data_IF_403314962932
#
_entry.id   IF_403314962932
#
_cell.length_a   1.000
_cell.length_b   1.000
_cell.length_c   1.000
_cell.angle_alpha   90.00
_cell.angle_beta   90.00
_cell.angle_gamma   90.00
#
_symmetry.space_group_name_H-M   'P 1'
#
loop_
_entity.id
_entity.type
_entity.pdbx_description
1 polymer ?
#
# COMPACT_ATOMS: atom_id res chain seq x y z
N UNK A 1 -17.91 41.24 25.90
CA UNK A 1 -19.55 39.78 25.97
C UNK A 1 -20.04 39.54 24.57
N UNK A 2 -20.04 39.72 23.13
CA UNK A 2 -20.00 39.68 22.11
C UNK A 2 -18.71 38.68 21.29
N UNK A 3 -17.42 39.33 21.15
CA UNK A 3 -16.55 38.55 21.04
C UNK A 3 -16.10 37.41 21.66
N UNK A 4 -16.19 37.41 23.03
CA UNK A 4 -16.21 36.01 23.74
C UNK A 4 -17.38 35.16 23.21
N UNK A 5 -19.06 35.45 22.82
CA UNK A 5 -19.69 34.49 22.34
C UNK A 5 -19.18 34.14 20.77
N UNK A 6 -18.74 34.98 19.99
CA UNK A 6 -18.18 34.52 19.32
C UNK A 6 -17.02 33.10 19.15
N UNK A 7 -15.81 34.08 19.89
CA UNK A 7 -15.07 33.08 20.58
C UNK A 7 -15.44 31.24 20.62
N UNK A 8 -16.23 31.24 21.51
CA UNK A 8 -17.20 30.04 22.04
C UNK A 8 -17.83 29.37 21.07
N UNK A 9 -18.40 30.17 19.98
CA UNK A 9 -18.74 29.16 18.60
C UNK A 9 -18.25 28.66 17.57
N UNK A 10 -16.86 29.87 17.48
CA UNK A 10 -15.81 28.94 16.38
C UNK A 10 -15.22 27.69 17.38
N UNK A 11 -14.69 27.39 18.43
CA UNK A 11 -14.35 26.36 19.48
C UNK A 11 -15.38 25.27 19.26
N UNK A 12 -16.69 25.54 19.00
CA UNK A 12 -17.86 24.69 19.85
C UNK A 12 -17.96 23.51 18.02
N UNK A 13 -17.56 24.38 16.96
CA UNK A 13 -17.32 23.72 15.70
C UNK A 13 -16.51 22.79 15.16
N UNK A 14 -15.33 23.42 15.82
CA UNK A 14 -13.55 22.71 15.56
C UNK A 14 -14.04 20.99 16.42
N UNK A 15 -14.80 20.78 17.20
CA UNK A 15 -15.15 19.78 18.16
C UNK A 15 -15.76 18.69 17.29
N UNK A 16 -16.08 19.14 16.04
CA UNK A 16 -17.59 18.22 15.63
C UNK A 16 -17.19 17.24 14.78
N UNK A 17 -15.55 16.90 14.51
CA UNK A 17 -14.91 15.61 13.71
C UNK A 17 -15.22 14.44 14.55
N UNK A 18 -16.65 13.88 15.12
CA UNK A 18 -16.85 12.82 15.12
C UNK A 18 -16.51 11.56 14.21
N UNK A 19 -15.64 10.75 14.22
CA UNK A 19 -15.00 9.64 13.47
C UNK A 19 -16.12 8.48 14.12
N UNK A 20 -16.69 8.31 13.17
CA UNK A 20 -18.08 6.93 13.39
C UNK A 20 -17.20 5.83 12.54
N UNK A 21 -16.51 5.04 13.92
CA UNK A 21 -15.56 3.98 13.82
C UNK A 21 -17.15 2.53 13.62
N UNK A 22 -17.40 2.44 12.40
CA UNK A 22 -18.25 0.83 12.01
C UNK A 22 -17.89 -0.45 12.64
N UNK A 23 -17.71 -0.98 13.12
CA UNK A 23 -17.34 -2.38 13.71
C UNK A 23 -17.93 -3.57 12.46
N UNK A 24 -17.28 -4.78 12.01
CA UNK A 24 -17.08 -5.35 11.58
C UNK A 24 -18.75 -6.35 11.64
N UNK A 25 -19.61 -6.35 10.53
CA UNK A 25 -20.73 -7.36 10.88
C UNK A 25 -20.20 -8.29 9.85
N UNK A 26 -19.33 -9.75 9.88
CA UNK A 26 -19.64 -10.92 9.36
C UNK A 26 -20.70 -11.43 8.68
N UNK A 27 -20.56 -11.33 7.27
CA UNK A 27 -21.67 -11.81 6.57
C UNK A 27 -20.78 -13.35 6.03
N UNK A 28 -21.13 -14.89 6.11
CA UNK A 28 -20.89 -15.98 6.04
C UNK A 28 -21.23 -16.46 4.55
N UNK A 29 -20.08 -16.76 4.38
CA UNK A 29 -19.39 -18.09 3.33
C UNK A 29 -20.90 -18.15 1.56
N UNK A 30 -20.33 -18.26 0.87
CA UNK A 30 -20.54 -19.20 -0.15
C UNK A 30 -19.49 -19.57 -1.13
N UNK A 31 -19.47 -20.93 -0.69
CA UNK A 31 -18.29 -21.96 -1.61
C UNK A 31 -19.01 -21.99 -3.02
N UNK A 32 -17.41 -21.93 -3.86
CA UNK A 32 -17.89 -22.21 -5.44
C UNK A 32 -16.44 -22.72 -5.93
N UNK A 33 -16.15 -23.62 -6.23
CA UNK A 33 -15.42 -24.80 -7.19
C UNK A 33 -14.00 -24.91 -6.46
N UNK A 34 -13.14 -25.76 -5.84
CA UNK A 34 -11.94 -26.32 -6.10
C UNK A 34 -11.42 -26.36 -7.56
N UNK A 35 -10.36 -25.87 -7.90
CA UNK A 35 -9.38 -26.65 -9.16
C UNK A 35 -8.36 -26.81 -8.13
N UNK A 36 -8.36 -28.29 -7.62
CA UNK A 36 -6.80 -28.53 -6.99
C UNK A 36 -5.51 -28.20 -8.18
N UNK A 37 -4.52 -27.34 -8.18
CA UNK A 37 -3.19 -28.17 -8.51
C UNK A 37 -2.27 -27.45 -7.43
N UNK A 38 -1.42 -28.74 -6.88
CA UNK A 38 -0.55 -28.85 -5.68
C UNK A 38 0.31 -27.61 -5.63
N UNK A 39 0.54 -27.49 -4.72
CA UNK A 39 2.14 -27.39 -4.27
C UNK A 39 3.24 -27.28 -5.19
N UNK A 40 3.71 -25.73 -5.65
CA UNK A 40 5.28 -25.77 -5.30
C UNK A 40 5.67 -24.98 -4.77
N UNK A 41 6.31 -25.05 -3.65
CA UNK A 41 7.15 -24.61 -2.65
C UNK A 41 8.42 -23.60 -3.27
N UNK A 42 7.98 -22.20 -3.87
CA UNK A 42 9.19 -21.20 -4.57
C UNK A 42 9.19 -20.72 -3.31
N UNK A 43 10.89 -21.27 -2.91
CA UNK A 43 11.71 -20.31 -2.09
C UNK A 43 12.02 -19.29 -2.93
N UNK A 44 11.72 -18.44 -3.38
CA UNK A 44 12.51 -17.28 -3.88
C UNK A 44 13.85 -16.68 -2.89
N UNK A 45 15.00 -17.52 -3.32
CA UNK A 45 16.57 -17.26 -2.90
C UNK A 45 17.06 -16.02 -3.37
N UNK A 46 17.74 -15.15 -2.41
CA UNK A 46 18.63 -14.13 -3.01
C UNK A 46 19.58 -14.72 -4.25
N UNK A 47 19.82 -14.48 -5.29
CA UNK A 47 21.37 -14.44 -5.75
C UNK A 47 21.23 -13.23 -6.66
N UNK A 48 21.82 -12.21 -6.54
CA UNK A 48 22.63 -11.33 -7.49
C UNK A 48 23.04 -11.82 -8.63
N UNK A 49 23.14 -12.06 -9.84
CA UNK A 49 23.86 -12.17 -10.79
C UNK A 49 23.67 -11.16 -11.88
N UNK A 50 25.19 -10.13 -12.06
CA UNK A 50 24.72 -9.42 -13.57
C UNK A 50 24.08 -10.38 -15.30
N UNK A 51 23.14 -10.48 -15.14
CA UNK A 51 22.45 -10.11 -16.43
C UNK A 51 21.27 -9.50 -16.88
N UNK A 52 21.66 -8.33 -17.52
CA UNK A 52 21.34 -6.80 -18.36
C UNK A 52 20.40 -7.72 -19.52
N UNK A 53 19.37 -8.77 -18.77
CA UNK A 53 18.26 -9.04 -19.83
C UNK A 53 16.80 -8.16 -20.03
N UNK A 54 17.17 -7.56 -21.02
CA UNK A 54 15.99 -6.51 -21.23
C UNK A 54 14.29 -6.99 -20.78
N UNK A 55 14.18 -7.11 -19.77
CA UNK A 55 12.83 -7.43 -19.69
C UNK A 55 12.06 -6.38 -19.52
N UNK A 56 11.60 -6.65 -20.54
CA UNK A 56 10.02 -6.10 -21.02
C UNK A 56 9.17 -6.70 -20.34
N UNK A 57 8.68 -5.63 -18.96
CA UNK A 57 7.56 -6.19 -18.20
C UNK A 57 6.32 -6.44 -19.44
N UNK A 58 5.69 -6.96 -18.83
CA UNK A 58 4.03 -7.00 -19.66
C UNK A 58 3.49 -5.67 -18.64
N UNK A 59 3.48 -5.29 -17.79
CA UNK A 59 2.74 -4.13 -17.11
C UNK A 59 3.21 -3.73 -16.15
N UNK A 60 3.10 -2.33 -15.91
CA UNK A 60 3.67 -1.38 -15.05
C UNK A 60 3.75 -1.72 -13.40
N UNK A 61 2.88 -2.57 -13.04
CA UNK A 61 3.04 -2.83 -11.48
C UNK A 61 3.57 -3.86 -11.80
N UNK A 62 4.09 -4.98 -12.77
CA UNK A 62 4.97 -6.11 -12.34
C UNK A 62 6.84 -5.09 -12.52
N UNK A 63 6.07 -4.46 -13.24
CA UNK A 63 7.81 -3.69 -13.15
C UNK A 63 8.18 -3.06 -11.71
N UNK A 64 7.09 -2.27 -11.22
CA UNK A 64 6.92 -1.76 -10.13
C UNK A 64 7.14 -2.43 -8.65
N UNK A 65 6.88 -3.82 -9.16
CA UNK A 65 6.79 -5.22 -7.95
C UNK A 65 8.25 -5.20 -7.84
N UNK A 66 8.63 -5.52 -9.08
CA UNK A 66 10.31 -6.04 -9.57
C UNK A 66 11.24 -4.75 -8.91
N UNK A 67 10.98 -3.90 -9.06
CA UNK A 67 11.76 -2.57 -8.79
C UNK A 67 11.78 -2.20 -7.24
N UNK A 68 10.52 -2.44 -6.65
CA UNK A 68 10.37 -1.26 -4.88
C UNK A 68 10.48 -2.79 -4.17
N UNK A 69 10.09 -4.54 -4.55
CA UNK A 69 10.35 -5.69 -3.24
C UNK A 69 11.78 -5.60 -2.88
N UNK A 70 12.80 -5.28 -3.21
CA UNK A 70 13.66 -5.64 -2.31
C UNK A 70 13.36 -4.15 -1.09
N UNK A 71 13.08 -3.04 -1.23
CA UNK A 71 12.73 -2.22 -0.67
C UNK A 71 12.26 -2.18 0.73
N UNK A 72 10.93 -2.85 0.11
CA UNK A 72 9.77 -3.48 0.67
C UNK A 72 9.87 -4.44 1.91
N UNK A 73 10.85 -5.09 1.34
CA UNK A 73 11.36 -6.49 2.52
C UNK A 73 12.27 -5.74 3.49
N UNK A 74 13.52 -4.93 3.22
CA UNK A 74 14.07 -4.63 3.93
C UNK A 74 13.36 -3.23 4.94
N UNK A 75 12.58 -2.94 4.65
CA UNK A 75 11.11 -1.86 5.56
C UNK A 75 10.54 -3.24 6.70
N UNK A 76 9.96 -4.27 5.80
CA UNK A 76 9.65 -5.37 6.64
C UNK A 76 10.48 -5.99 7.60
N UNK A 77 12.05 -5.85 7.15
CA UNK A 77 12.84 -6.55 8.60
C UNK A 77 12.63 -5.35 9.16
N UNK A 78 13.21 -3.93 8.82
CA UNK A 78 13.13 -2.63 10.20
C UNK A 78 11.87 -2.56 11.09
N UNK A 79 11.01 -2.60 10.31
CA UNK A 79 9.78 -2.44 10.56
C UNK A 79 8.64 -3.17 11.35
N UNK A 80 8.49 -4.41 10.90
CA UNK A 80 7.72 -5.25 11.19
C UNK A 80 6.35 -5.22 10.15
N UNK A 81 6.29 -4.63 9.43
CA UNK A 81 5.46 -4.28 8.47
C UNK A 81 5.36 -5.13 7.41
N UNK A 82 4.51 -6.14 7.18
CA UNK A 82 4.76 -6.92 5.87
C UNK A 82 4.54 -6.69 4.45
N UNK A 83 6.18 -7.07 3.57
CA UNK A 83 6.13 -6.43 2.43
C UNK A 83 4.76 -5.96 1.55
N UNK A 84 4.37 -7.22 1.21
CA UNK A 84 3.63 -6.98 0.83
C UNK A 84 2.16 -5.93 0.67
N UNK A 85 1.89 -5.33 2.37
CA UNK A 85 1.35 -3.94 2.26
C UNK A 85 1.52 -3.00 2.14
N UNK A 86 3.25 -2.25 2.22
CA UNK A 86 3.68 -1.30 1.47
C UNK A 86 3.45 -1.30 0.44
N UNK A 87 4.01 -2.60 -0.86
CA UNK A 87 3.93 -2.81 -1.58
C UNK A 87 2.30 -2.34 -2.75
N UNK A 88 1.23 -3.02 -1.95
CA UNK A 88 -0.34 -2.52 -2.18
C UNK A 88 -0.70 -1.11 -2.14
N UNK A 89 0.50 -0.69 -1.12
CA UNK A 89 -0.40 0.80 -0.88
C UNK A 89 0.76 1.62 -1.95
N UNK A 90 1.85 1.42 -1.95
CA UNK A 90 2.99 1.98 -3.09
C UNK A 90 2.14 1.88 -4.09
N UNK A 91 2.13 0.78 -4.88
CA UNK A 91 1.04 0.76 -6.32
C UNK A 91 -0.10 1.41 -6.26
N UNK A 92 -1.39 1.72 -5.39
CA UNK A 92 -2.74 2.45 -4.96
C UNK A 92 -1.95 3.67 -5.36
N UNK A 93 -1.41 4.11 -4.61
CA UNK A 93 -0.72 5.69 -4.43
C UNK A 93 -0.60 6.35 -5.29
N UNK A 94 0.72 5.55 -6.26
CA UNK A 94 1.47 6.30 -7.05
C UNK A 94 1.28 5.52 -8.49
N UNK A 95 -0.06 4.74 -8.55
CA UNK A 95 -0.36 4.48 -9.96
C UNK A 95 0.55 3.41 -10.37
N UNK A 96 1.15 2.40 -9.31
CA UNK A 96 2.42 1.98 -10.02
C UNK A 96 3.40 3.04 -10.67
N UNK A 97 4.15 3.87 -10.05
CA UNK A 97 5.04 5.01 -10.18
C UNK A 97 4.61 5.34 -11.55
N UNK A 98 3.35 5.71 -12.04
CA UNK A 98 2.67 6.26 -13.09
C UNK A 98 2.20 7.26 -12.92
N UNK A 99 1.81 7.54 -11.60
CA UNK A 99 1.14 9.09 -11.36
C UNK A 99 2.09 9.62 -11.53
N UNK A 100 1.59 11.40 -11.98
CA UNK A 100 2.40 12.55 -11.94
C UNK A 100 3.42 13.24 -10.83
N UNK A 101 2.60 13.05 -9.67
CA UNK A 101 3.68 12.94 -8.42
C UNK A 101 4.56 12.25 -8.33
N UNK A 102 4.65 10.53 -8.15
CA UNK A 102 5.23 9.75 -8.31
C UNK A 102 6.70 9.66 -9.11
N UNK A 103 6.28 10.19 -10.56
CA UNK A 103 7.47 10.83 -11.51
C UNK A 103 8.05 11.95 -11.81
N UNK A 104 7.46 12.95 -11.13
CA UNK A 104 7.78 14.47 -11.24
C UNK A 104 8.68 15.26 -9.46
N UNK A 105 7.65 14.17 -8.43
CA UNK A 105 8.04 14.97 -7.12
C UNK A 105 9.21 13.40 -6.87
N UNK A 106 10.10 14.42 -6.30
CA UNK A 106 11.01 12.93 -5.45
C UNK A 106 10.00 13.25 -4.24
N UNK A 107 8.65 12.23 -4.24
CA UNK A 107 8.44 11.47 -3.21
C UNK A 107 9.35 10.49 -2.38
N UNK A 108 10.21 11.08 -1.40
CA UNK A 108 10.53 9.95 -0.44
C UNK A 108 9.11 8.55 -0.04
N UNK A 109 9.24 7.69 -0.66
CA UNK A 109 8.20 6.37 -0.37
C UNK A 109 8.68 6.68 1.04
N UNK A 110 7.76 6.63 1.73
CA UNK A 110 7.36 6.65 3.16
C UNK A 110 7.99 4.95 4.14
#
# INVERSE_FOLDING_TARGET
MKKFLMLLCVVAVCFSCKSKKTVVTKKKKTKTERVVKNNEKETVRTTSGNTVSTTTYANATDEYIATYARVAVDEMERYNIPASITLAQGILESASGNGRLAKEAIIILV
#
